data_IF_780545308505
#
_entry.id   IF_780545308505
#
_cell.length_a   1.000
_cell.length_b   1.000
_cell.length_c   1.000
_cell.angle_alpha   90.00
_cell.angle_beta   90.00
_cell.angle_gamma   90.00
#
_symmetry.space_group_name_H-M   'P 1'
#
loop_
_entity.id
_entity.type
_entity.pdbx_description
1 polymer ?
#
# COMPACT_ATOMS: atom_id res chain seq x y z
N UNK A 1 18.46 -16.76 13.53
CA UNK A 1 17.29 -15.20 13.49
C UNK A 1 16.18 -15.57 14.35
N UNK A 2 16.18 -14.53 15.10
CA UNK A 2 14.38 -14.21 15.34
C UNK A 2 13.55 -13.66 15.09
N UNK A 3 13.24 -15.10 14.63
CA UNK A 3 11.58 -14.28 13.25
C UNK A 3 10.52 -13.82 14.23
N UNK A 4 10.47 -13.89 15.33
CA UNK A 4 9.42 -13.29 16.03
C UNK A 4 9.85 -12.06 16.17
N UNK A 5 10.71 -11.26 16.61
CA UNK A 5 11.10 -9.95 16.79
C UNK A 5 10.57 -9.15 15.33
N UNK A 6 11.28 -10.00 14.09
CA UNK A 6 11.20 -10.15 12.87
C UNK A 6 9.11 -10.17 12.28
N UNK A 7 8.62 -10.55 12.96
CA UNK A 7 7.35 -10.87 12.44
C UNK A 7 6.62 -9.93 13.72
N UNK A 8 7.16 -9.09 14.76
CA UNK A 8 6.44 -7.81 15.33
C UNK A 8 6.19 -6.95 14.84
N UNK A 9 7.99 -6.25 14.23
CA UNK A 9 8.16 -5.20 13.55
C UNK A 9 7.51 -5.24 12.10
N UNK A 10 7.03 -6.27 11.78
CA UNK A 10 6.46 -6.58 10.28
C UNK A 10 4.87 -6.23 10.38
N UNK A 11 4.71 -6.87 11.68
CA UNK A 11 2.74 -7.18 11.71
C UNK A 11 2.36 -5.40 12.54
N UNK A 12 3.36 -4.47 13.10
CA UNK A 12 2.77 -3.39 13.62
C UNK A 12 3.35 -2.37 12.24
N UNK A 13 4.04 -2.35 11.46
CA UNK A 13 3.88 -1.60 9.99
C UNK A 13 2.78 -2.08 9.11
N UNK A 14 2.49 -3.41 8.99
CA UNK A 14 0.96 -3.63 8.45
C UNK A 14 -0.14 -2.83 8.84
N UNK A 15 -0.42 -3.04 10.22
CA UNK A 15 -1.54 -2.81 11.10
C UNK A 15 -1.52 -1.45 10.84
N UNK A 16 -0.46 -0.51 11.04
CA UNK A 16 -0.46 1.34 10.85
C UNK A 16 -0.99 1.11 9.63
N UNK A 17 -0.97 0.77 8.34
CA UNK A 17 -1.45 0.80 6.52
C UNK A 17 -2.76 0.84 7.25
N UNK A 18 -3.44 0.55 8.20
CA UNK A 18 -5.33 0.30 8.21
C UNK A 18 -5.48 1.95 8.30
N UNK A 19 -4.70 2.30 8.89
CA UNK A 19 -5.09 3.70 9.28
C UNK A 19 -5.49 4.89 8.27
N UNK A 20 -4.26 5.21 6.79
CA UNK A 20 -4.80 5.64 5.54
C UNK A 20 -5.22 4.97 5.03
N UNK A 21 -5.47 3.90 5.02
CA UNK A 21 -7.06 3.17 4.42
C UNK A 21 -8.00 3.54 4.41
N UNK A 22 -8.29 3.51 6.24
CA UNK A 22 -9.47 4.33 6.33
C UNK A 22 -9.92 5.93 6.08
N UNK A 23 -8.88 6.60 6.28
CA UNK A 23 -9.38 8.28 5.76
C UNK A 23 -9.53 8.10 4.70
N UNK A 24 -8.77 7.23 3.43
CA UNK A 24 -9.00 7.64 2.26
C UNK A 24 -10.45 6.62 1.67
N UNK A 25 -10.86 5.62 2.67
CA UNK A 25 -11.96 4.95 2.56
C UNK A 25 -13.31 6.33 3.20
N UNK A 26 -12.98 6.54 3.65
CA UNK A 26 -13.61 7.84 4.52
C UNK A 26 -13.94 9.20 3.71
N UNK A 27 -13.03 9.36 3.11
CA UNK A 27 -12.82 10.15 1.83
C UNK A 27 -13.57 10.21 1.04
N UNK A 28 -13.31 8.58 0.19
CA UNK A 28 -14.04 7.91 -0.64
C UNK A 28 -15.94 8.12 -0.41
N UNK A 29 -15.99 8.21 0.40
CA UNK A 29 -17.33 7.69 0.78
C UNK A 29 -18.32 9.10 0.73
N UNK A 30 -17.58 10.30 1.36
CA UNK A 30 -17.82 11.60 1.15
C UNK A 30 -18.10 12.08 -0.19
N UNK A 31 -17.21 11.58 -1.39
CA UNK A 31 -17.27 11.83 -2.89
C UNK A 31 -18.34 11.43 -3.18
N UNK A 32 -19.92 12.16 -3.91
CA UNK A 32 -20.86 11.88 -4.69
C UNK A 32 -20.22 10.76 -5.82
N UNK A 33 -19.38 11.46 -6.79
CA UNK A 33 -18.81 10.31 -7.90
C UNK A 33 -18.49 8.84 -7.41
N UNK A 34 -18.20 9.04 -6.35
CA UNK A 34 -17.62 7.37 -5.85
C UNK A 34 -18.78 6.64 -5.14
N UNK A 35 -19.29 7.38 -3.89
CA UNK A 35 -20.22 6.99 -2.89
C UNK A 35 -19.75 5.27 -1.89
N UNK A 36 -20.58 5.15 -1.32
CA UNK A 36 -20.04 4.12 -0.26
C UNK A 36 -20.31 2.67 -0.48
N UNK A 37 -20.15 2.68 -1.83
CA UNK A 37 -20.57 1.30 -2.62
C UNK A 37 -18.88 0.96 -2.74
N UNK A 38 -18.62 1.65 -3.91
CA UNK A 38 -17.14 1.26 -4.43
C UNK A 38 -15.99 2.04 -3.22
N UNK A 39 -16.02 2.67 -2.38
CA UNK A 39 -15.05 3.07 -0.97
C UNK A 39 -15.41 1.81 0.01
N UNK A 40 -16.31 0.66 -0.55
CA UNK A 40 -16.27 -0.41 0.83
C UNK A 40 -15.52 -1.71 -0.35
N UNK A 41 -15.94 -1.59 -1.39
CA UNK A 41 -15.43 -2.79 -2.69
C UNK A 41 -13.91 -2.14 -2.66
N UNK A 42 -13.37 -0.98 -3.00
CA UNK A 42 -12.17 -0.88 -3.16
C UNK A 42 -11.10 -0.63 -1.67
N UNK A 43 -11.56 0.28 -0.67
CA UNK A 43 -10.50 -0.52 0.53
C UNK A 43 -10.94 -0.85 2.02
N UNK A 44 -12.32 -1.55 1.97
CA UNK A 44 -12.60 -2.54 2.80
C UNK A 44 -11.77 -3.84 2.78
N UNK A 45 -11.31 -4.43 1.78
CA UNK A 45 -10.48 -5.67 1.67
C UNK A 45 -9.12 -5.54 2.19
N UNK A 46 -8.64 -4.62 1.72
CA UNK A 46 -6.80 -4.11 2.39
C UNK A 46 -7.03 -3.84 3.92
N UNK A 47 -7.88 -2.90 3.66
CA UNK A 47 -8.43 -2.95 5.40
C UNK A 47 -8.23 -3.97 6.47
N UNK A 48 -9.11 -4.86 5.98
CA UNK A 48 -9.34 -6.08 6.82
C UNK A 48 -7.98 -6.74 6.80
N UNK A 49 -7.96 -7.03 5.48
CA UNK A 49 -6.58 -7.98 5.29
C UNK A 49 -5.38 -7.57 6.20
N UNK A 50 -4.78 -5.96 6.58
CA UNK A 50 -3.99 -5.28 7.14
C UNK A 50 -3.89 -5.68 8.13
N UNK A 51 -5.57 -5.65 8.88
CA UNK A 51 -6.10 -6.01 10.43
C UNK A 51 -5.46 -7.19 10.91
N UNK A 52 -6.49 -8.42 10.32
CA UNK A 52 -6.05 -9.33 10.16
C UNK A 52 -4.70 -10.14 10.20
N UNK A 53 -3.81 -9.87 9.42
CA UNK A 53 -2.52 -9.87 8.75
C UNK A 53 -1.64 -9.52 9.46
N UNK A 54 -1.35 -8.25 10.05
CA UNK A 54 -1.05 -7.33 11.70
C UNK A 54 -1.20 -7.74 12.33
N UNK A 55 -2.40 -8.07 12.90
CA UNK A 55 -3.09 -8.41 14.35
C UNK A 55 -2.52 -10.26 14.26
N UNK A 56 -2.27 -11.01 13.40
CA UNK A 56 -1.56 -12.54 13.66
C UNK A 56 -0.17 -12.48 13.84
N UNK A 57 0.65 -11.91 13.32
CA UNK A 57 2.11 -11.41 13.36
C UNK A 57 2.05 -11.12 14.79
N UNK A 58 1.72 -9.92 15.13
CA UNK A 58 2.15 -9.13 16.39
C UNK A 58 1.48 -10.59 17.82
N UNK A 59 0.50 -10.92 17.15
CA UNK A 59 0.31 -12.39 18.14
C UNK A 59 1.15 -12.95 18.09
N UNK A 60 1.75 -13.49 17.29
CA UNK A 60 2.64 -14.95 17.27
C UNK A 60 3.73 -14.26 18.10
N UNK A 61 3.88 -12.70 17.75
CA UNK A 61 5.40 -12.37 18.78
C UNK A 61 5.23 -12.08 20.40
N UNK A 62 4.00 -12.03 20.50
CA UNK A 62 3.62 -11.77 21.93
C UNK A 62 4.28 -12.22 23.07
N UNK A 63 5.38 -13.38 23.07
CA UNK A 63 6.23 -13.62 24.20
C UNK A 63 7.66 -12.89 23.87
N UNK A 64 7.31 -12.15 23.03
CA UNK A 64 9.27 -11.60 22.97
C UNK A 64 9.13 -10.30 23.07
N UNK A 65 9.90 -10.58 24.72
CA UNK A 65 10.85 -8.93 25.04
C UNK A 65 11.25 -8.33 24.15
N UNK A 66 10.41 -7.51 23.53
CA UNK A 66 11.52 -6.63 21.96
C UNK A 66 12.31 -5.78 22.21
N UNK A 67 11.78 -5.20 23.48
CA UNK A 67 12.52 -3.73 23.67
C UNK A 67 14.13 -4.11 23.74
N UNK A 68 14.46 -5.06 24.22
CA UNK A 68 16.02 -4.88 24.78
C UNK A 68 16.73 -6.02 23.76
N UNK A 69 16.30 -6.31 22.87
CA UNK A 69 16.81 -7.51 22.32
C UNK A 69 16.83 -7.37 20.29
N UNK A 70 16.47 -6.48 20.08
CA UNK A 70 16.45 -5.97 18.46
C UNK A 70 17.95 -6.29 18.15
N UNK A 71 18.29 -7.01 17.42
CA UNK A 71 20.19 -7.12 17.17
C UNK A 71 20.09 -7.25 15.67
N UNK A 72 21.16 -6.05 15.43
CA UNK A 72 21.59 -5.57 13.72
C UNK A 72 20.93 -6.43 12.78
N UNK A 73 21.03 -8.07 12.88
CA UNK A 73 20.69 -9.19 11.87
C UNK A 73 19.28 -9.01 11.82
N UNK A 74 18.14 -9.01 13.00
CA UNK A 74 17.03 -8.53 12.67
C UNK A 74 16.31 -6.89 12.30
N UNK A 75 17.05 -6.61 12.66
CA UNK A 75 16.45 -5.05 12.09
C UNK A 75 17.18 -4.93 10.72
N UNK A 76 17.63 -5.57 9.81
CA UNK A 76 18.27 -5.61 8.31
C UNK A 76 16.97 -6.50 7.74
N UNK A 77 16.85 -7.81 8.79
CA UNK A 77 15.74 -8.64 8.26
C UNK A 77 14.14 -7.94 8.03
N UNK A 78 13.52 -7.17 9.32
CA UNK A 78 12.57 -6.61 9.46
C UNK A 78 12.24 -5.50 8.16
N UNK A 79 13.56 -5.33 7.84
CA UNK A 79 13.43 -3.74 6.46
C UNK A 79 13.39 -4.67 4.93
N UNK A 80 14.37 -5.28 5.20
CA UNK A 80 13.85 -6.00 3.76
C UNK A 80 12.85 -6.84 3.85
N UNK A 81 12.18 -7.09 4.61
CA UNK A 81 10.98 -8.35 4.08
C UNK A 81 9.68 -7.59 5.08
N UNK A 82 10.17 -5.83 5.18
CA UNK A 82 8.98 -5.12 5.43
C UNK A 82 7.73 -4.54 4.11
N UNK A 83 8.91 -4.28 3.27
CA UNK A 83 8.07 -3.73 2.43
C UNK A 83 7.37 -4.35 1.44
N UNK A 84 7.60 -5.48 1.30
CA UNK A 84 6.77 -6.86 0.65
C UNK A 84 5.46 -6.65 0.89
N UNK A 85 4.97 -6.83 1.97
CA UNK A 85 3.27 -7.05 2.55
C UNK A 85 3.04 -5.39 2.57
N UNK A 86 3.80 -4.46 2.91
CA UNK A 86 3.40 -3.08 2.56
C UNK A 86 2.95 -2.43 1.02
N UNK A 87 3.72 -3.37 0.54
CA UNK A 87 3.58 -3.20 -1.04
C UNK A 87 1.77 -3.83 -1.62
N UNK A 88 2.05 -5.29 -1.13
CA UNK A 88 1.27 -6.11 -1.56
C UNK A 88 -0.14 -5.36 -1.13
N UNK A 89 -0.33 -4.54 0.61
CA UNK A 89 -1.63 -4.41 0.63
C UNK A 89 -1.96 -3.24 0.10
N UNK A 90 -0.90 -2.59 0.10
CA UNK A 90 -1.37 -0.68 -0.94
C UNK A 90 -1.34 -0.86 -2.24
N UNK A 91 -0.98 -2.08 -2.81
CA UNK A 91 -1.82 -2.38 -4.39
C UNK A 91 -3.11 -3.05 -4.56
N UNK A 92 -3.59 -3.00 -3.64
CA UNK A 92 -5.15 -3.76 -3.60
C UNK A 92 -5.98 -2.21 -3.55
N UNK A 93 -5.83 -1.25 -3.29
CA UNK A 93 -6.95 0.14 -3.57
C UNK A 93 -6.68 0.00 -5.23
N UNK A 94 -5.42 -0.09 -6.00
CA UNK A 94 -4.97 0.12 -7.40
C UNK A 94 -5.94 -1.26 -8.36
N UNK A 95 -5.90 -2.35 -7.92
CA UNK A 95 -6.38 -3.24 -8.03
C UNK A 95 -7.60 -3.37 -7.88
N UNK A 96 -8.39 -3.11 -7.11
CA UNK A 96 -10.14 -3.18 -6.30
C UNK A 96 -10.84 -2.17 -7.09
N UNK A 97 -9.60 -0.94 -7.24
CA UNK A 97 -10.46 0.64 -7.55
C UNK A 97 -10.53 0.84 -9.21
N UNK A 98 -10.38 -0.55 -9.80
CA UNK A 98 -10.67 -0.01 -11.38
C UNK A 98 -9.59 0.64 -11.79
N UNK A 99 -8.41 1.16 -11.22
CA UNK A 99 -7.17 2.40 -11.98
C UNK A 99 -6.26 1.09 -12.81
N UNK A 100 -6.64 -0.72 -12.50
CA UNK A 100 -6.17 -1.51 -13.45
C UNK A 100 -6.98 -2.27 -13.70
N UNK A 101 -7.17 -3.14 -14.70
CA UNK A 101 -8.14 -4.25 -14.79
C UNK A 101 -7.76 -5.18 -13.42
N UNK A 102 -8.90 -5.29 -12.83
CA UNK A 102 -9.01 -6.37 -11.15
C UNK A 102 -9.80 -7.20 -11.48
N UNK A 103 -10.17 -7.68 -10.79
CA UNK A 103 -11.34 -9.23 -9.97
C UNK A 103 -12.90 -8.67 -10.24
N UNK A 104 -12.69 -7.28 -9.91
CA UNK A 104 -14.08 -6.66 -10.18
C UNK A 104 -14.42 -6.68 -11.81
N UNK A 105 -13.77 -6.48 -12.58
CA UNK A 105 -13.92 -6.22 -14.14
C UNK A 105 -14.08 -7.82 -14.76
N UNK A 106 -13.01 -8.50 -13.98
CA UNK A 106 -13.22 -9.70 -14.10
C UNK A 106 -14.64 -10.39 -14.09
N UNK A 107 -15.17 -9.70 -13.01
CA UNK A 107 -16.72 -10.80 -12.92
C UNK A 107 -17.66 -10.05 -13.21
N UNK A 108 -17.10 -9.05 -13.82
CA UNK A 108 -18.55 -8.25 -14.98
C UNK A 108 -18.01 -8.43 -16.37
N UNK A 109 -17.28 -9.23 -16.36
CA UNK A 109 -17.12 -9.88 -18.05
C UNK A 109 -16.23 -9.00 -18.49
N UNK A 110 -15.98 -7.80 -18.32
CA UNK A 110 -15.15 -6.56 -18.54
C UNK A 110 -13.61 -6.53 -18.81
N UNK A 111 -13.13 -7.75 -18.80
CA UNK A 111 -11.63 -8.21 -18.54
C UNK A 111 -11.63 -9.58 -18.80
N UNK A 112 -10.45 -10.04 -19.28
CA UNK A 112 -10.16 -11.21 -19.29
C UNK A 112 -9.11 -11.61 -18.33
N UNK A 113 -9.02 -12.89 -17.55
CA UNK A 113 -8.27 -13.39 -16.73
C UNK A 113 -6.76 -12.90 -16.28
N UNK A 114 -5.87 -12.92 -18.07
CA UNK A 114 -4.32 -12.59 -17.86
C UNK A 114 -4.47 -11.20 -17.97
N UNK A 115 -5.63 -10.07 -18.12
CA UNK A 115 -5.69 -8.90 -18.24
C UNK A 115 -5.92 -8.31 -16.27
N UNK A 116 -6.85 -9.21 -16.00
CA UNK A 116 -6.55 -8.91 -14.09
C UNK A 116 -4.99 -9.37 -13.52
N UNK A 117 -4.77 -10.47 -14.41
CA UNK A 117 -3.36 -10.62 -13.67
C UNK A 117 -2.17 -9.48 -14.17
N UNK A 118 -2.21 -8.84 -15.53
CA UNK A 118 -1.53 -7.61 -15.36
C UNK A 118 -1.77 -6.60 -14.66
N UNK A 119 -2.89 -6.49 -14.30
CA UNK A 119 -3.47 -5.12 -13.82
C UNK A 119 -3.17 -5.33 -12.29
N UNK A 120 -3.07 -6.85 -11.41
CA UNK A 120 -2.45 -7.01 -10.01
C UNK A 120 -0.58 -6.61 -10.38
N UNK A 121 0.20 -6.72 -11.20
CA UNK A 121 1.42 -6.30 -11.74
C UNK A 121 1.41 -4.57 -11.28
N UNK A 122 0.89 -4.29 -12.54
CA UNK A 122 0.66 -2.46 -12.50
C UNK A 122 0.19 -1.68 -11.23
N UNK A 123 -0.79 -2.30 -10.57
CA UNK A 123 -1.08 -2.22 -8.68
C UNK A 123 -0.09 -2.36 -8.59
N UNK A 124 0.99 -3.47 -8.16
CA UNK A 124 2.04 -3.76 -7.58
C UNK A 124 3.29 -2.91 -7.49
N UNK A 125 3.37 -2.00 -9.01
CA UNK A 125 4.18 -1.49 -9.59
C UNK A 125 3.91 -0.28 -8.86
N UNK A 126 2.97 0.51 -9.10
CA UNK A 126 2.14 2.20 -8.63
C UNK A 126 2.42 1.48 -7.22
N UNK A 127 2.32 1.01 -6.39
CA UNK A 127 2.42 0.47 -5.23
C UNK A 127 3.43 0.93 -4.42
N UNK A 128 4.53 -0.03 -5.22
CA UNK A 128 6.00 -0.19 -4.93
C UNK A 128 6.63 1.55 -5.00
N UNK A 129 6.66 2.19 -6.30
CA UNK A 129 6.73 3.48 -6.62
C UNK A 129 6.67 4.87 -5.82
N UNK A 130 4.88 4.21 -4.85
CA UNK A 130 4.44 4.95 -4.21
C UNK A 130 5.69 5.62 -2.91
N UNK A 131 5.09 3.96 -1.92
CA UNK A 131 6.19 3.85 -0.82
C UNK A 131 7.50 3.63 -1.13
N UNK A 132 8.24 3.48 -2.36
CA UNK A 132 10.02 3.88 -1.98
C UNK A 132 9.63 5.46 -2.62
N UNK A 133 8.89 6.20 -2.89
CA UNK A 133 9.05 7.67 -3.41
C UNK A 133 9.57 7.55 -4.28
N UNK A 134 9.28 6.63 -5.39
CA UNK A 134 10.47 6.77 -6.42
C UNK A 134 9.71 7.72 -7.75
N UNK A 135 8.15 7.68 -7.77
CA UNK A 135 7.37 8.71 -8.70
C UNK A 135 7.61 8.22 -9.94
N UNK A 136 7.64 7.00 -10.48
CA UNK A 136 6.93 6.58 -11.57
C UNK A 136 5.80 5.89 -11.60
N UNK A 137 5.34 5.86 -12.57
CA UNK A 137 3.63 5.60 -13.05
C UNK A 137 3.91 5.12 -14.30
N UNK A 138 2.64 3.78 -14.27
CA UNK A 138 2.13 2.95 -15.42
C UNK A 138 1.09 3.42 -15.71
N UNK A 139 0.03 4.38 -15.32
CA UNK A 139 -1.04 4.58 -15.50
C UNK A 139 -0.91 5.15 -17.14
N UNK A 140 -1.56 4.35 -17.84
CA UNK A 140 -1.33 4.93 -19.75
C UNK A 140 -2.90 4.38 -20.13
N UNK A 141 -3.22 5.11 -21.37
CA UNK A 141 -4.05 4.58 -22.05
C UNK A 141 -4.33 2.96 -22.08
N UNK A 142 -3.02 2.41 -22.35
CA UNK A 142 -3.24 0.85 -22.60
C UNK A 142 -3.22 0.18 -21.51
N UNK A 143 -2.84 0.79 -20.72
CA UNK A 143 -2.63 -0.03 -18.88
C UNK A 143 -4.34 0.21 -18.21
N UNK A 144 -4.85 1.18 -18.28
CA UNK A 144 -6.33 1.40 -17.37
C UNK A 144 -6.76 1.40 -18.01
N UNK A 145 -8.29 0.84 -17.75
CA UNK A 145 -9.30 1.10 -18.40
C UNK A 145 -10.12 2.36 -18.40
N UNK A 146 -9.77 3.22 -16.90
CA UNK A 146 -9.99 4.63 -17.44
C UNK A 146 -9.67 5.27 -18.29
N UNK A 147 -8.07 5.00 -18.64
CA UNK A 147 -7.80 5.98 -19.78
C UNK A 147 -8.47 6.03 -21.34
N UNK A 148 -9.30 6.79 -21.98
CA UNK A 148 -9.91 6.46 -23.44
C UNK A 148 -9.06 7.64 -23.76
N UNK A 149 -9.09 6.69 -25.38
CA UNK A 149 -8.05 7.93 -25.92
C UNK A 149 -8.93 9.33 -26.28
N UNK A 150 -10.01 10.08 -25.80
CA UNK A 150 -10.70 11.27 -25.27
C UNK A 150 -10.47 12.07 -24.39
N UNK A 151 -9.36 11.19 -23.44
CA UNK A 151 -8.75 11.64 -21.90
C UNK A 151 -7.87 12.30 -22.60
N UNK A 152 -7.65 13.70 -22.37
CA UNK A 152 -6.16 14.18 -22.37
C UNK A 152 -5.90 14.12 -21.37
N UNK A 153 -5.85 13.92 -20.25
CA UNK A 153 -5.46 13.80 -18.99
C UNK A 153 -5.47 12.28 -18.06
N UNK A 154 -4.53 11.40 -18.84
CA UNK A 154 -5.18 10.13 -18.33
C UNK A 154 -4.99 9.69 -16.37
N UNK A 155 -3.84 10.29 -15.92
CA UNK A 155 -3.61 10.44 -14.63
C UNK A 155 -4.97 10.90 -13.57
N UNK A 156 -4.92 12.47 -14.28
CA UNK A 156 -6.20 13.08 -13.69
C UNK A 156 -7.58 12.73 -14.14
N UNK A 157 -7.83 12.09 -14.71
CA UNK A 157 -9.19 11.35 -14.88
C UNK A 157 -9.46 10.07 -13.90
N UNK A 158 -8.65 9.45 -12.97
CA UNK A 158 -8.71 8.40 -11.93
C UNK A 158 -9.64 8.88 -11.17
N UNK A 159 -10.33 8.48 -10.41
CA UNK A 159 -10.86 8.57 -9.38
C UNK A 159 -9.83 8.87 -7.73
N UNK A 160 -10.91 10.21 -7.51
CA UNK A 160 -10.30 10.60 -6.51
C UNK A 160 -9.67 10.50 -5.52
N UNK A 161 -10.18 9.63 -4.58
CA UNK A 161 -9.87 8.88 -3.48
C UNK A 161 -8.65 8.16 -4.21
N UNK A 162 -8.04 7.34 -5.28
CA UNK A 162 -6.97 6.47 -5.71
C UNK A 162 -6.08 7.34 -6.09
N UNK A 163 -6.31 8.64 -6.21
CA UNK A 163 -5.34 9.78 -6.26
C UNK A 163 -5.20 10.41 -5.16
N UNK A 164 -6.32 9.98 -3.65
CA UNK A 164 -5.38 10.82 -2.43
C UNK A 164 -4.71 9.27 -2.10
N UNK A 165 -4.65 7.86 -2.22
CA UNK A 165 -3.88 6.84 -2.06
C UNK A 165 -2.65 6.96 -2.56
N UNK A 166 -2.25 7.22 -3.75
CA UNK A 166 -1.25 7.57 -4.24
C UNK A 166 0.42 8.52 -3.52
N UNK A 167 -1.08 9.93 -3.31
CA UNK A 167 -0.10 11.41 -2.69
C UNK A 167 -0.11 10.49 -1.16
N UNK A 168 -0.70 9.80 -0.35
CA UNK A 168 -0.77 9.22 1.17
C UNK A 168 0.27 8.28 0.77
N UNK A 169 0.49 7.25 0.15
CA UNK A 169 2.00 6.63 -0.27
C UNK A 169 2.93 6.89 0.34
N UNK A 170 3.34 7.83 -0.96
CA UNK A 170 4.32 8.72 -1.44
C UNK A 170 4.51 9.63 0.25
N UNK A 171 3.65 9.95 0.67
CA UNK A 171 3.65 10.60 1.86
C UNK A 171 4.39 9.89 3.39
N UNK A 172 3.92 8.79 3.28
CA UNK A 172 4.33 7.83 4.05
C UNK A 172 5.60 7.42 3.78
N UNK A 173 6.12 7.11 2.39
CA UNK A 173 7.58 6.90 1.96
C UNK A 173 8.43 7.89 2.39
N UNK A 174 7.93 8.80 2.42
CA UNK A 174 8.86 10.33 2.58
C UNK A 174 9.19 10.35 4.05
N UNK A 175 8.13 9.99 4.54
CA UNK A 175 8.65 10.13 6.00
C UNK A 175 9.65 9.46 6.53
N UNK A 176 9.73 7.86 5.96
CA UNK A 176 10.98 7.21 6.07
C UNK A 176 12.33 7.63 6.02
N UNK A 177 12.30 8.15 4.86
CA UNK A 177 13.61 8.58 4.76
C UNK A 177 14.00 9.77 5.30
N UNK A 178 13.04 10.97 5.76
CA UNK A 178 13.57 12.20 6.78
C UNK A 178 14.12 11.25 7.68
N UNK A 179 13.07 10.33 8.39
CA UNK A 179 13.43 9.51 9.34
C UNK A 179 15.20 9.39 9.57
N UNK A 180 15.15 8.66 8.18
CA UNK A 180 16.50 7.89 8.61
C UNK A 180 17.64 8.68 8.73
N UNK A 181 17.12 9.97 7.34
CA UNK A 181 18.03 11.56 7.51
C UNK A 181 18.53 11.70 8.97
N UNK A 182 17.59 12.15 9.55
CA UNK A 182 17.72 12.37 11.32
C UNK A 182 18.20 11.10 11.66
N UNK A 183 18.32 10.11 11.92
CA UNK A 183 18.70 9.49 12.72
C UNK A 183 20.12 9.03 12.40
N UNK A 184 20.64 9.06 10.97
CA UNK A 184 22.19 8.92 10.75
C UNK A 184 22.93 10.76 11.17
N UNK A 185 21.77 11.47 11.32
CA UNK A 185 22.32 12.94 11.30
C UNK A 185 22.79 13.10 13.20
N UNK A 186 22.19 12.23 13.79
CA UNK A 186 21.80 12.40 15.59
C UNK A 186 23.22 11.54 15.58
N UNK A 187 23.60 10.73 14.51
CA UNK A 187 24.54 9.49 15.21
C UNK A 187 25.68 10.38 14.85
N UNK A 188 26.13 10.84 13.84
CA UNK A 188 27.24 11.70 13.14
C UNK A 188 27.64 12.88 14.14
N UNK A 189 26.60 13.36 14.53
CA UNK A 189 26.73 15.11 15.83
C UNK A 189 27.03 14.33 17.55
N UNK A 190 26.95 12.60 17.59
CA UNK A 190 27.12 12.48 18.86
C UNK A 190 26.29 11.99 19.72
N UNK A 191 25.23 11.86 19.23
CA UNK A 191 24.11 11.25 20.04
C UNK A 191 24.66 9.68 20.37
#
# INVERSE_FOLDING_TARGET
>A
MRWDVVGLVLGWTIRLIALPLLVVAAYSTYLEAEGIEYAAKTYLPPFLLSLVVGQSLVSLARNSDASSRVRDREAFASVALGWIPVVAVGSLPYWLGGMFYGPLELMAGEATFWEALRGLLHSWFESMSGFTTTGATVIDPLTSPVCTELVEDCIGSQNRSLLLWRSITQWLGGMGVIMLGLLILTRVLGG
#
